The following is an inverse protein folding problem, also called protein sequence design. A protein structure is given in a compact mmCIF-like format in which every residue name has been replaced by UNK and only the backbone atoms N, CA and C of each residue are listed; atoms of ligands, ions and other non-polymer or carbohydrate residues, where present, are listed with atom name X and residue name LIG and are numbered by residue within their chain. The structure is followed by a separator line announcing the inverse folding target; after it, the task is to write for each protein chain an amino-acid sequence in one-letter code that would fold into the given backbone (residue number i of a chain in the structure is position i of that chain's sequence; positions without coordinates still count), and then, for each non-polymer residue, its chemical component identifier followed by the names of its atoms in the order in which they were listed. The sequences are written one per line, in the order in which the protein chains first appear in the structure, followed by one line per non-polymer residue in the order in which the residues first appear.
data_IF_089246840718
#
_entry.id   IF_089246840718
#
_cell.length_a   1.000
_cell.length_b   1.000
_cell.length_c   1.000
_cell.angle_alpha   90.00
_cell.angle_beta   90.00
_cell.angle_gamma   90.00
#
_symmetry.space_group_name_H-M   'P 1'
#
loop_
_entity.id
_entity.type
_entity.pdbx_description
1 polymer ?
#
# COMPACT_ATOMS: atom_id res chain seq x y z
N UNK A 1 -5.16 9.67 -1.52
CA UNK A 1 -5.72 8.28 -2.33
C UNK A 1 -6.93 9.12 -1.95
N UNK A 2 -7.92 9.10 -2.78
CA UNK A 2 -8.96 9.22 -3.00
C UNK A 2 -10.16 7.71 -2.97
N UNK A 3 -11.04 7.99 -2.14
CA UNK A 3 -12.36 6.94 -2.24
C UNK A 3 -13.55 7.37 -2.86
N UNK A 4 -14.15 6.76 -3.61
CA UNK A 4 -15.31 6.75 -4.39
C UNK A 4 -16.12 5.77 -4.12
N UNK A 5 -17.60 6.00 -3.75
CA UNK A 5 -18.40 5.04 -2.73
C UNK A 5 -19.65 6.17 -3.11
N UNK A 6 -21.00 5.24 -2.21
CA UNK A 6 -22.28 5.45 -2.35
C UNK A 6 -22.45 7.44 -1.79
N UNK A 7 -21.65 7.64 -0.77
CA UNK A 7 -21.50 9.14 -0.22
C UNK A 7 -20.34 9.54 -1.39
N UNK A 8 -20.23 9.37 -2.53
CA UNK A 8 -19.35 10.61 -3.65
C UNK A 8 -18.08 10.38 -3.40
N UNK A 9 -17.27 11.23 -3.28
CA UNK A 9 -16.20 10.86 -3.59
C UNK A 9 -15.19 11.81 -2.57
N UNK A 10 -14.18 11.39 -1.69
CA UNK A 10 -13.52 11.79 -0.75
C UNK A 10 -11.76 11.28 -0.77
N UNK A 11 -11.44 12.16 0.09
CA UNK A 11 -9.50 12.06 0.37
C UNK A 11 -9.67 10.67 1.57
N UNK A 12 -8.80 10.14 1.07
CA UNK A 12 -8.66 9.28 2.51
C UNK A 12 -7.41 9.46 3.43
N UNK A 13 -6.23 9.73 2.66
CA UNK A 13 -5.19 10.05 2.80
C UNK A 13 -4.15 10.32 1.50
N UNK A 14 -3.91 11.72 2.28
CA UNK A 14 -2.70 12.62 1.70
C UNK A 14 -0.97 12.12 1.84
N UNK A 15 -0.09 12.52 0.92
CA UNK A 15 0.89 12.52 1.35
C UNK A 15 1.76 14.02 1.29
N UNK A 16 2.54 14.13 2.27
CA UNK A 16 3.35 15.41 2.20
C UNK A 16 5.10 14.64 1.82
N UNK A 17 4.94 15.71 0.75
CA UNK A 17 6.57 15.97 0.27
C UNK A 17 6.73 15.26 -1.38
N UNK A 18 7.35 14.55 -1.70
CA UNK A 18 7.95 13.87 -2.69
C UNK A 18 7.60 12.78 -3.42
N UNK A 19 7.00 11.87 -2.13
CA UNK A 19 6.72 10.94 -2.08
C UNK A 19 4.98 10.86 -3.01
N UNK A 20 5.21 9.27 -3.58
CA UNK A 20 3.65 9.22 -3.74
C UNK A 20 3.27 8.02 -3.76
N UNK A 21 1.73 7.69 -3.76
CA UNK A 21 0.81 6.72 -3.09
C UNK A 21 0.27 6.06 -4.64
N UNK A 22 0.60 4.76 -4.44
CA UNK A 22 -0.09 4.00 -5.34
C UNK A 22 -0.10 2.27 -5.24
N UNK A 23 -0.88 1.21 -6.53
CA UNK A 23 -1.05 0.12 -5.61
C UNK A 23 -2.42 -0.22 -4.82
N UNK A 24 -3.17 0.67 -4.80
CA UNK A 24 -4.19 0.71 -3.67
C UNK A 24 -4.98 -1.06 -3.75
N UNK A 25 -4.97 -1.83 -2.81
CA UNK A 25 -5.44 -2.85 -2.53
C UNK A 25 -6.29 -2.73 -1.05
N UNK A 26 -7.57 -2.98 -1.48
CA UNK A 26 -8.32 -3.21 0.13
C UNK A 26 -8.20 -5.21 0.47
N UNK A 27 -8.17 -5.13 1.85
CA UNK A 27 -8.52 -6.38 2.39
C UNK A 27 -10.02 -7.15 2.04
N UNK A 28 -9.82 -8.50 1.99
CA UNK A 28 -10.62 -8.89 1.46
C UNK A 28 -11.62 -9.40 2.15
N UNK A 29 -11.42 -9.84 3.55
CA UNK A 29 -12.03 -10.67 4.70
C UNK A 29 -13.08 -9.41 4.89
N UNK A 30 -14.61 -9.55 5.64
CA UNK A 30 -14.97 -8.62 5.80
C UNK A 30 -14.95 -8.33 7.30
N UNK A 31 -13.72 -8.85 7.93
CA UNK A 31 -13.60 -8.33 9.30
C UNK A 31 -12.54 -7.34 9.04
N UNK A 32 -11.56 -7.39 7.82
CA UNK A 32 -10.67 -6.20 7.55
C UNK A 32 -11.12 -5.32 6.14
N UNK A 33 -12.38 -5.43 5.94
CA UNK A 33 -12.50 -4.99 4.34
C UNK A 33 -12.40 -3.48 4.37
N UNK A 34 -12.54 -2.73 5.21
CA UNK A 34 -12.09 -1.65 5.31
C UNK A 34 -10.47 -0.89 5.40
N UNK A 35 -9.74 -1.98 5.34
CA UNK A 35 -8.20 -1.91 5.69
C UNK A 35 -7.65 -1.72 4.23
N UNK A 36 -7.24 -0.51 4.12
CA UNK A 36 -6.56 -0.08 2.79
C UNK A 36 -5.14 -0.24 2.48
N UNK A 37 -4.74 -1.22 2.13
CA UNK A 37 -2.89 -1.67 1.56
C UNK A 37 -2.55 -0.82 0.52
N UNK A 38 -1.49 0.20 1.09
CA UNK A 38 -0.97 0.94 -0.15
C UNK A 38 0.62 1.02 -0.57
N UNK A 39 1.60 1.58 -1.49
CA UNK A 39 3.01 1.56 -1.60
C UNK A 39 3.09 2.76 -1.30
N UNK A 40 4.23 3.23 -0.72
CA UNK A 40 4.35 5.12 -0.69
C UNK A 40 5.98 5.12 -0.83
N UNK A 41 6.33 5.85 -1.46
CA UNK A 41 7.64 6.22 -1.97
C UNK A 41 7.57 6.78 -3.17
N UNK A 42 9.03 6.97 -3.60
CA UNK A 42 9.39 7.70 -5.18
C UNK A 42 8.79 6.86 -6.19
N UNK A 43 7.93 7.50 -7.12
CA UNK A 43 7.21 6.50 -8.12
C UNK A 43 7.89 6.54 -9.37
N UNK A 44 8.08 5.28 -9.55
CA UNK A 44 9.19 4.31 -10.95
C UNK A 44 10.52 4.68 -10.85
N UNK A 45 10.83 4.79 -9.38
CA UNK A 45 12.78 4.57 -9.22
C UNK A 45 12.53 2.72 -8.82
N UNK A 46 13.05 2.16 -9.67
CA UNK A 46 13.20 0.74 -9.10
C UNK A 46 14.14 0.17 -8.03
N UNK A 47 15.07 1.04 -7.66
CA UNK A 47 16.44 0.77 -6.63
C UNK A 47 16.02 1.73 -5.92
N UNK A 48 15.04 3.20 -5.91
CA UNK A 48 14.19 3.60 -4.53
C UNK A 48 13.48 2.94 -3.52
N UNK A 49 13.73 3.25 -2.16
CA UNK A 49 12.64 2.43 -0.80
C UNK A 49 11.46 2.59 -1.59
N UNK A 50 10.60 1.89 -1.60
CA UNK A 50 8.82 1.48 -1.83
C UNK A 50 8.75 0.98 -0.84
N UNK A 51 7.80 1.18 0.16
CA UNK A 51 7.20 0.94 1.60
C UNK A 51 5.60 0.44 1.32
N UNK A 52 5.17 -0.88 2.48
CA UNK A 52 3.76 -0.62 2.49
C UNK A 52 3.41 -0.61 3.65
N UNK A 53 2.22 0.22 3.58
CA UNK A 53 1.94 0.74 4.86
C UNK A 53 -0.12 0.37 4.84
N UNK A 54 -0.68 0.26 5.70
CA UNK A 54 -2.00 0.03 5.73
C UNK A 54 -2.21 1.57 6.22
N UNK A 55 -4.11 2.08 5.92
CA UNK A 55 -5.13 2.38 6.12
C UNK A 55 -6.35 2.30 6.86
N UNK A 56 -6.63 2.20 8.04
CA UNK A 56 -7.63 1.65 8.45
C UNK A 56 -9.21 2.46 8.85
N UNK A 57 -10.31 2.02 8.71
CA UNK A 57 -11.30 2.18 8.44
C UNK A 57 -11.66 3.78 7.60
N UNK A 58 -10.85 3.07 6.83
CA UNK A 58 -11.27 3.47 5.43
C UNK A 58 -12.43 4.23 4.74
N UNK A 59 -13.79 3.48 5.35
CA UNK A 59 -15.10 4.16 4.85
C UNK A 59 -15.58 5.27 5.87
N UNK A 60 -15.34 4.88 7.28
CA UNK A 60 -15.96 6.20 8.05
C UNK A 60 -15.02 7.39 8.76
N UNK A 61 -13.65 6.74 8.81
CA UNK A 61 -12.97 8.16 9.42
C UNK A 61 -11.45 7.63 9.09
N UNK A 62 -11.08 7.71 8.17
CA UNK A 62 -9.16 7.10 8.00
C UNK A 62 -8.34 7.24 8.88
N UNK A 63 -7.86 6.41 9.37
CA UNK A 63 -6.88 6.48 10.16
C UNK A 63 -5.53 7.07 9.94
N UNK A 64 -4.59 7.22 10.48
CA UNK A 64 -3.05 8.00 10.32
C UNK A 64 -2.56 6.35 9.41
N UNK A 65 -1.74 6.39 8.46
CA UNK A 65 -1.08 5.61 7.43
C UNK A 65 -0.40 4.47 8.68
N UNK A 66 -0.34 3.52 9.08
CA UNK A 66 0.77 2.57 9.58
C UNK A 66 1.84 1.61 8.54
N UNK A 67 3.01 2.13 8.75
CA UNK A 67 3.97 1.48 8.02
C UNK A 67 4.20 0.14 8.48
N UNK A 68 4.34 -1.07 7.44
CA UNK A 68 4.35 -2.38 7.20
C UNK A 68 5.45 -3.00 7.40
N UNK A 69 6.19 -2.65 6.09
CA UNK A 69 7.66 -2.91 5.69
C UNK A 69 8.83 -1.86 5.91
N UNK A 70 9.34 -2.28 5.80
CA UNK A 70 10.83 -0.82 6.08
C UNK A 70 12.32 -1.80 5.71
N UNK A 71 13.38 -0.76 5.38
CA UNK A 71 14.71 -1.18 4.95
C UNK A 71 14.75 -0.29 3.47
N UNK A 72 16.07 -0.63 2.64
CA UNK A 72 16.05 0.25 1.98
C UNK A 72 16.29 -0.50 0.25
N UNK A 73 14.61 -1.10 0.45
CA UNK A 73 14.03 -2.21 -0.42
C UNK A 73 12.86 -1.28 -1.43
N UNK A 74 12.75 -2.07 -2.45
CA UNK A 74 11.61 -1.81 -3.47
C UNK A 74 10.17 -2.59 -3.06
N UNK A 75 9.48 -2.49 -1.90
CA UNK A 75 8.54 -3.22 -1.04
C UNK A 75 7.36 -2.61 -1.83
N UNK A 76 6.70 -3.48 -3.25
CA UNK A 76 5.63 -3.22 -3.62
C UNK A 76 4.66 -3.79 -3.95
N UNK A 77 3.57 -3.50 -5.22
CA UNK A 77 2.54 -4.50 -5.73
C UNK A 77 1.72 -5.72 -4.80
N UNK A 78 1.38 -5.14 -3.26
CA UNK A 78 0.75 -6.27 -2.52
C UNK A 78 -0.44 -6.95 -3.30
N UNK A 79 -1.04 -7.85 -2.55
CA UNK A 79 -1.91 -8.66 -2.39
C UNK A 79 -2.32 -9.13 -1.49
N UNK A 80 -3.61 -9.04 -0.98
CA UNK A 80 -4.04 -10.14 0.07
C UNK A 80 -5.02 -11.40 -0.61
N UNK A 81 -4.94 -12.49 0.82
CA UNK A 81 -5.85 -13.04 0.08
C UNK A 81 -7.21 -12.96 0.56
N UNK A 82 -7.93 -13.58 0.50
CA UNK A 82 -9.61 -13.56 0.70
C UNK A 82 -10.15 -13.88 1.84
N UNK A 83 -9.18 -14.64 2.81
CA UNK A 83 -9.54 -14.48 4.29
C UNK A 83 -8.73 -13.43 4.98
N UNK A 84 -8.31 -12.27 4.35
CA UNK A 84 -7.72 -11.18 4.48
C UNK A 84 -6.25 -11.06 6.21
N UNK A 85 -5.86 -12.20 5.82
CA UNK A 85 -5.27 -12.34 6.98
C UNK A 85 -3.44 -12.57 6.79
N UNK A 86 -3.50 -12.72 5.04
CA UNK A 86 -2.16 -12.22 4.60
C UNK A 86 -2.17 -11.54 3.89
N UNK A 87 -0.63 -10.97 3.30
CA UNK A 87 -0.60 -10.82 1.85
C UNK A 87 0.87 -10.78 1.36
N UNK A 88 0.68 -11.30 -0.08
CA UNK A 88 2.33 -11.23 -0.87
C UNK A 88 2.64 -9.41 -1.60
N UNK A 89 3.87 -9.42 -1.62
CA UNK A 89 4.17 -8.46 -2.14
C UNK A 89 5.71 -9.05 -2.99
N UNK A 90 5.95 -8.10 -3.75
CA UNK A 90 7.51 -7.65 -4.49
C UNK A 90 8.41 -7.14 -3.52
N UNK A 91 9.48 -7.61 -3.07
CA UNK A 91 10.36 -6.70 -2.76
C UNK A 91 12.10 -7.47 -3.93
N UNK A 92 12.68 -6.30 -3.49
CA UNK A 92 13.91 -6.33 -4.15
C UNK A 92 14.91 -6.86 -2.70
N UNK A 93 15.17 -7.19 -2.25
CA UNK A 93 15.46 -8.01 -1.00
C UNK A 93 16.64 -8.79 -1.45
N UNK A 94 15.71 -9.65 -1.90
CA UNK A 94 16.98 -11.05 -2.18
C UNK A 94 17.03 -10.95 -4.41
N UNK A 95 17.70 -9.78 -4.56
CA UNK A 95 18.26 -10.28 -5.92
C UNK A 95 17.80 -8.23 -6.74
N UNK A 96 16.94 -7.93 -6.01
CA UNK A 96 16.59 -6.59 -6.98
C UNK A 96 16.78 -6.83 -8.87
N UNK A 97 16.90 -5.78 -9.59
CA UNK A 97 17.21 -6.04 -11.00
C UNK A 97 18.11 -6.66 -11.63
N UNK A 98 19.02 -7.20 -10.97
CA UNK A 98 20.84 -7.68 -10.82
C UNK A 98 20.80 -9.11 -11.30
N UNK A 99 19.53 -9.51 -10.03
CA UNK A 99 19.61 -10.98 -10.40
C UNK A 99 18.51 -11.25 -11.22
N UNK A 100 17.79 -10.88 -12.23
CA UNK A 100 17.19 -11.15 -13.32
C UNK A 100 17.09 -10.78 -14.80
N UNK A 101 18.70 -11.03 -14.80
CA UNK A 101 19.53 -11.23 -15.72
C UNK A 101 19.83 -12.58 -16.37
#
# INVERSE_FOLDING_TARGET
VWLADSQGLRIVHETEGPDSVFSPVFGQNPEFADVLYVCMGPSFHANDPVELFAIFDVSSNPQQAIQLTSGEYNNAFPSTNPEGTRFVFRSTRDGGPKRYK
#
